data_IF_883021917592
#
_entry.id   IF_883021917592
#
_cell.length_a   1.000
_cell.length_b   1.000
_cell.length_c   1.000
_cell.angle_alpha   90.00
_cell.angle_beta   90.00
_cell.angle_gamma   90.00
#
_symmetry.space_group_name_H-M   'P 1'
#
loop_
_entity.id
_entity.type
_entity.pdbx_description
1 polymer ?
#
# COMPACT_ATOMS: atom_id res chain seq x y z
N UNK A 1 -19.27 -34.54 -23.86
CA UNK A 1 -18.50 -34.08 -23.28
C UNK A 1 -17.44 -33.24 -23.68
N UNK A 2 -18.20 -31.90 -23.50
CA UNK A 2 -16.98 -30.72 -24.24
C UNK A 2 -18.30 -29.44 -23.66
N UNK A 3 -18.02 -28.69 -22.47
CA UNK A 3 -18.35 -27.64 -22.65
C UNK A 3 -17.71 -26.38 -21.44
N UNK A 4 -16.72 -27.25 -21.03
CA UNK A 4 -15.77 -26.54 -20.09
C UNK A 4 -14.54 -25.66 -20.34
N UNK A 5 -14.34 -24.96 -21.51
CA UNK A 5 -13.04 -24.41 -21.63
C UNK A 5 -13.15 -23.18 -22.36
N UNK A 6 -14.41 -22.61 -22.21
CA UNK A 6 -14.45 -21.39 -22.60
C UNK A 6 -14.53 -20.38 -21.83
N UNK A 7 -14.67 -20.60 -20.92
CA UNK A 7 -15.47 -19.29 -19.49
C UNK A 7 -13.89 -18.82 -18.51
N UNK A 8 -12.96 -19.82 -18.80
CA UNK A 8 -11.88 -18.98 -18.64
C UNK A 8 -11.23 -18.38 -19.46
N UNK A 9 -11.12 -17.72 -20.86
CA UNK A 9 -10.39 -17.35 -21.78
C UNK A 9 -10.95 -16.08 -21.71
N UNK A 10 -12.42 -15.62 -21.37
CA UNK A 10 -12.61 -14.48 -21.15
C UNK A 10 -11.89 -13.24 -20.22
N UNK A 11 -11.53 -13.87 -18.70
CA UNK A 11 -11.30 -13.11 -17.40
C UNK A 11 -9.80 -13.00 -17.58
N UNK A 12 -8.64 -13.64 -18.64
CA UNK A 12 -7.39 -13.59 -18.81
C UNK A 12 -7.00 -13.25 -19.27
N UNK A 13 -7.59 -13.11 -21.12
CA UNK A 13 -7.39 -12.27 -21.90
C UNK A 13 -7.49 -10.25 -21.74
N UNK A 14 -8.33 -10.39 -20.63
CA UNK A 14 -8.22 -8.68 -20.58
C UNK A 14 -7.31 -8.35 -19.82
N UNK A 15 -7.10 -9.03 -18.73
CA UNK A 15 -5.88 -8.65 -17.74
C UNK A 15 -4.31 -8.94 -18.56
N UNK A 16 -4.24 -9.69 -19.81
CA UNK A 16 -2.94 -9.54 -20.78
C UNK A 16 -3.10 -8.76 -20.86
N UNK A 17 -3.75 -8.12 -21.84
CA UNK A 17 -3.48 -6.66 -22.61
C UNK A 17 -3.24 -5.40 -21.91
N UNK A 18 -3.32 -5.81 -20.35
CA UNK A 18 -2.31 -4.71 -19.63
C UNK A 18 -0.44 -5.24 -19.40
N UNK A 19 -0.17 -6.04 -19.93
CA UNK A 19 1.22 -6.50 -20.04
C UNK A 19 2.43 -5.13 -21.18
N UNK A 20 1.38 -4.48 -21.48
CA UNK A 20 2.20 -2.66 -21.65
C UNK A 20 3.16 -2.48 -20.68
N UNK A 21 4.64 -2.26 -20.85
CA UNK A 21 4.88 -1.84 -19.68
C UNK A 21 4.14 -0.22 -19.37
N UNK A 22 3.37 -0.49 -18.47
CA UNK A 22 2.63 0.80 -18.33
C UNK A 22 3.69 2.06 -17.07
N UNK A 23 3.87 3.36 -18.09
CA UNK A 23 4.64 4.53 -17.40
C UNK A 23 4.51 4.78 -16.03
N UNK A 24 5.62 4.47 -15.60
CA UNK A 24 4.96 4.95 -13.76
C UNK A 24 3.94 5.90 -13.33
N UNK A 25 3.74 6.54 -14.32
CA UNK A 25 2.70 7.56 -14.07
C UNK A 25 1.49 7.37 -13.75
N UNK A 26 0.91 5.83 -13.72
CA UNK A 26 -0.27 5.40 -14.10
C UNK A 26 -1.01 4.53 -12.76
N UNK A 27 -0.39 4.29 -11.67
CA UNK A 27 -0.54 3.58 -10.44
C UNK A 27 -1.32 4.52 -9.47
N UNK A 28 -2.79 3.86 -9.30
CA UNK A 28 -3.13 4.59 -8.20
C UNK A 28 -2.81 4.52 -6.69
N UNK A 29 -2.64 5.89 -6.29
CA UNK A 29 -1.92 5.61 -4.83
C UNK A 29 -2.73 5.11 -4.22
N UNK A 30 -3.84 4.28 -3.84
CA UNK A 30 -4.76 3.52 -3.44
C UNK A 30 -4.48 2.14 -3.78
N UNK A 31 -3.55 1.74 -4.66
CA UNK A 31 -3.17 0.64 -5.12
C UNK A 31 -1.87 0.03 -4.60
N UNK A 32 -1.25 0.97 -4.01
CA UNK A 32 -0.20 0.35 -2.95
C UNK A 32 -0.19 -0.14 -1.74
N UNK A 33 1.23 -0.89 -1.29
CA UNK A 33 0.82 -1.82 0.15
C UNK A 33 1.55 -0.54 0.96
N UNK A 34 0.60 -0.62 2.09
CA UNK A 34 0.83 0.12 3.25
C UNK A 34 1.63 -0.17 4.79
N UNK A 35 1.93 -1.59 4.89
CA UNK A 35 2.77 -2.49 5.80
C UNK A 35 3.92 -1.68 6.58
N UNK A 36 4.58 -1.01 5.82
CA UNK A 36 5.79 0.04 6.66
C UNK A 36 5.69 1.58 6.19
N UNK A 37 5.89 2.61 7.01
CA UNK A 37 5.84 4.08 6.88
C UNK A 37 7.12 4.35 7.32
N UNK A 38 8.55 4.19 6.72
CA UNK A 38 9.58 4.33 7.18
C UNK A 38 10.12 5.88 7.34
N UNK A 39 10.11 6.99 8.16
CA UNK A 39 10.14 8.22 8.99
C UNK A 39 11.80 8.48 8.40
N UNK A 40 12.74 9.27 7.90
CA UNK A 40 13.75 9.61 7.13
C UNK A 40 13.60 11.34 7.74
N UNK A 41 14.48 11.68 8.47
CA UNK A 41 14.52 13.18 8.98
C UNK A 41 15.46 14.08 7.45
N UNK A 42 15.07 14.59 7.11
CA UNK A 42 15.49 15.62 6.02
C UNK A 42 16.46 16.00 5.94
N UNK A 43 17.05 16.68 7.52
CA UNK A 43 18.55 17.05 7.92
C UNK A 43 19.36 15.98 8.03
N UNK A 44 19.36 14.83 8.15
CA UNK A 44 19.88 13.72 7.74
C UNK A 44 20.86 13.21 6.55
N UNK A 45 21.01 13.62 5.96
CA UNK A 45 21.91 12.61 4.63
C UNK A 45 22.50 11.81 4.63
N UNK A 46 23.23 11.04 5.73
CA UNK A 46 23.61 10.20 6.10
C UNK A 46 22.52 8.85 6.45
N UNK A 47 21.38 9.58 6.52
CA UNK A 47 20.04 8.57 6.72
C UNK A 47 19.40 8.12 5.25
N UNK A 48 19.25 8.96 4.74
CA UNK A 48 18.98 9.40 3.39
C UNK A 48 19.76 8.24 2.21
N UNK A 49 20.77 8.63 2.69
CA UNK A 49 22.05 7.80 2.05
C UNK A 49 21.98 6.09 2.24
N UNK A 50 22.17 5.87 3.48
CA UNK A 50 21.48 4.57 3.82
C UNK A 50 20.30 3.72 3.60
N UNK A 51 19.59 4.53 3.45
CA UNK A 51 18.04 4.23 3.04
C UNK A 51 17.82 3.88 1.44
N UNK A 52 18.41 5.34 0.84
CA UNK A 52 18.77 4.21 -0.47
C UNK A 52 19.49 3.58 -0.60
N UNK A 53 20.17 3.47 -0.24
CA UNK A 53 21.29 1.56 0.00
C UNK A 53 20.31 0.67 0.23
N UNK A 54 19.85 0.90 1.17
CA UNK A 54 18.70 -0.59 1.42
C UNK A 54 17.98 -0.78 0.11
N UNK A 55 17.03 0.48 -0.11
CA UNK A 55 16.38 0.05 -1.52
C UNK A 55 17.16 0.32 -2.56
N UNK A 56 18.43 0.33 -3.09
CA UNK A 56 18.97 -0.27 -4.20
C UNK A 56 19.04 -1.76 -4.53
N UNK A 57 18.57 -2.39 -4.58
CA UNK A 57 18.34 -3.71 -5.14
C UNK A 57 17.25 -3.75 -6.47
N UNK A 58 17.64 -4.97 -6.85
CA UNK A 58 16.28 -5.55 -7.77
C UNK A 58 15.49 -6.58 -7.33
N UNK A 59 16.76 -7.29 -6.02
CA UNK A 59 15.35 -8.30 -5.05
C UNK A 59 14.42 -7.68 -4.51
N UNK A 60 13.09 -8.39 -4.38
CA UNK A 60 12.19 -8.24 -2.79
C UNK A 60 12.61 -8.72 -2.07
N UNK A 61 12.53 -7.94 -1.02
CA UNK A 61 13.10 -8.35 0.32
C UNK A 61 12.13 -8.24 1.07
N UNK A 62 11.77 -8.41 2.35
CA UNK A 62 11.24 -7.93 3.85
C UNK A 62 11.30 -6.85 4.43
N UNK A 63 12.68 -6.34 4.02
CA UNK A 63 13.61 -5.27 4.94
C UNK A 63 13.49 -4.28 3.86
N UNK A 64 12.90 -4.15 2.56
CA UNK A 64 12.50 -2.94 2.11
C UNK A 64 10.89 -2.31 2.88
N UNK A 65 11.02 -1.22 2.97
CA UNK A 65 9.95 -0.41 3.33
C UNK A 65 8.97 -0.38 1.97
N UNK A 66 7.38 -0.46 2.35
CA UNK A 66 6.18 -0.16 1.00
C UNK A 66 6.19 1.41 1.05
N UNK A 67 6.32 2.53 2.17
CA UNK A 67 6.52 3.62 2.23
C UNK A 67 8.34 4.78 2.76
N UNK A 68 8.73 5.45 2.00
CA UNK A 68 9.42 5.97 2.93
C UNK A 68 8.79 7.42 3.03
N UNK A 69 9.03 8.12 4.07
CA UNK A 69 8.91 9.45 4.43
C UNK A 69 10.09 10.60 4.39
N UNK A 70 10.37 10.85 3.87
CA UNK A 70 11.17 12.66 3.75
C UNK A 70 10.63 13.31 4.99
N UNK A 71 11.44 13.37 5.71
CA UNK A 71 10.58 14.41 6.80
C UNK A 71 11.46 15.85 7.19
N UNK A 72 10.32 16.44 7.27
CA UNK A 72 10.65 18.25 7.42
C UNK A 72 10.34 18.52 8.69
N UNK A 73 9.34 17.45 9.58
CA UNK A 73 8.57 17.84 10.81
C UNK A 73 9.53 17.73 12.30
N UNK A 74 8.71 16.86 13.02
CA UNK A 74 9.49 16.95 14.14
C UNK A 74 10.66 16.07 14.32
N UNK A 75 10.84 15.48 13.41
CA UNK A 75 12.48 14.76 13.17
C UNK A 75 13.67 15.82 13.07
N UNK A 76 13.07 17.03 12.87
CA UNK A 76 13.94 17.84 12.00
C UNK A 76 14.40 19.09 13.18
N UNK A 77 15.43 20.10 13.42
CA UNK A 77 14.98 20.96 14.49
C UNK A 77 14.87 22.08 13.62
N UNK A 78 14.44 23.07 14.65
CA UNK A 78 14.01 24.53 13.77
C UNK A 78 15.10 25.02 13.01
N UNK A 79 16.28 25.25 13.72
CA UNK A 79 17.72 25.75 12.81
C UNK A 79 17.46 24.86 11.56
N UNK A 80 17.46 23.39 11.42
CA UNK A 80 17.53 22.43 10.68
C UNK A 80 16.75 22.51 9.32
N UNK A 81 15.04 23.42 9.62
CA UNK A 81 13.98 23.28 8.83
C UNK A 81 14.80 23.32 7.30
N UNK A 82 15.98 24.33 6.97
CA UNK A 82 15.60 24.86 5.40
C UNK A 82 16.54 23.75 5.10
N UNK A 83 17.59 23.52 5.72
CA UNK A 83 18.80 22.58 5.45
C UNK A 83 17.56 21.09 5.13
N UNK A 84 17.10 20.63 5.50
CA UNK A 84 16.17 19.40 5.36
C UNK A 84 15.41 19.40 4.07
N UNK A 85 15.11 20.64 3.51
CA UNK A 85 13.85 20.94 2.38
C UNK A 85 14.98 20.61 1.17
N UNK A 86 16.06 21.57 1.87
CA UNK A 86 17.57 21.81 0.25
C UNK A 86 17.65 20.14 0.16
N UNK A 87 18.02 19.31 1.39
CA UNK A 87 18.65 17.58 1.30
C UNK A 87 17.59 16.83 0.23
N UNK A 88 16.54 16.97 1.08
CA UNK A 88 15.41 15.99 0.47
C UNK A 88 15.18 16.34 -1.17
N UNK A 89 14.90 18.02 -1.59
CA UNK A 89 14.97 18.33 -2.88
C UNK A 89 16.14 17.68 -4.05
N UNK A 90 17.24 17.99 -3.28
CA UNK A 90 18.93 17.73 -4.21
C UNK A 90 18.92 15.68 -3.72
N UNK A 91 18.55 15.07 -3.01
CA UNK A 91 18.02 13.56 -3.33
C UNK A 91 17.37 12.93 -4.43
N UNK A 92 16.12 14.17 -4.69
CA UNK A 92 14.98 13.66 -5.67
C UNK A 92 15.47 14.62 -6.76
N UNK A 93 15.94 15.16 -6.80
CA UNK A 93 16.82 15.70 -8.28
C UNK A 93 17.93 14.86 -8.57
N UNK A 94 18.83 13.91 -7.65
CA UNK A 94 19.31 13.32 -7.89
C UNK A 94 18.64 11.64 -8.30
N UNK A 95 17.75 11.95 -8.28
CA UNK A 95 17.04 10.65 -8.46
C UNK A 95 17.36 8.90 -7.91
N UNK A 96 17.61 9.65 -6.32
CA UNK A 96 18.20 8.55 -5.61
C UNK A 96 17.05 7.52 -5.18
N UNK A 97 15.71 7.52 -5.10
CA UNK A 97 14.71 6.95 -5.63
C UNK A 97 14.31 6.27 -6.76
N UNK A 98 14.92 5.90 -7.72
CA UNK A 98 13.99 6.14 -9.03
C UNK A 98 13.92 4.46 -8.81
N UNK A 99 14.61 3.86 -8.39
CA UNK A 99 15.18 2.50 -8.69
C UNK A 99 13.55 1.80 -7.72
N UNK A 100 13.42 2.21 -6.34
CA UNK A 100 12.76 2.13 -5.80
C UNK A 100 11.08 1.98 -6.09
N UNK A 101 11.25 3.29 -6.66
CA UNK A 101 9.56 3.57 -7.01
C UNK A 101 9.20 2.72 -8.15
N UNK A 102 10.14 2.66 -9.69
CA UNK A 102 9.93 2.59 -10.96
C UNK A 102 9.95 0.41 -10.49
N UNK A 103 11.04 0.60 -10.36
CA UNK A 103 11.37 -1.13 -10.10
C UNK A 103 10.70 -1.84 -8.80
N UNK A 104 11.00 -1.21 -8.05
CA UNK A 104 10.13 -2.26 -6.50
C UNK A 104 8.40 -1.59 -6.34
N UNK A 105 7.96 -0.66 -7.24
CA UNK A 105 6.73 -0.44 -7.11
C UNK A 105 6.76 0.25 -5.63
N UNK A 106 7.67 1.12 -4.67
CA UNK A 106 7.46 1.77 -3.66
C UNK A 106 6.82 3.28 -3.36
N UNK A 107 6.29 3.77 -1.91
CA UNK A 107 5.90 5.02 -2.38
C UNK A 107 7.21 5.76 -1.79
N UNK A 108 7.24 6.94 -2.12
CA UNK A 108 7.53 8.28 -1.17
C UNK A 108 6.49 9.33 -0.64
N UNK A 109 6.74 9.62 0.80
CA UNK A 109 6.12 10.46 1.45
C UNK A 109 6.99 11.81 1.44
N UNK A 110 6.45 12.89 1.29
CA UNK A 110 7.10 14.24 1.88
C UNK A 110 6.13 14.54 3.37
N UNK A 111 6.83 14.12 4.45
CA UNK A 111 5.82 14.55 5.36
C UNK A 111 6.42 16.05 5.80
N UNK A 112 5.86 17.57 5.51
CA UNK A 112 5.51 19.13 5.33
C UNK A 112 5.94 19.42 6.93
N UNK A 113 6.07 20.38 7.50
CA UNK A 113 5.44 20.80 8.77
C UNK A 113 4.29 21.42 8.87
N UNK A 114 3.65 21.57 9.81
CA UNK A 114 1.98 21.45 10.12
C UNK A 114 1.86 23.25 9.54
N UNK A 115 0.58 22.80 8.95
CA UNK A 115 -0.12 24.13 7.92
C UNK A 115 -0.01 25.64 8.87
N UNK A 116 -0.16 24.97 10.00
CA UNK A 116 -0.62 26.42 11.34
C UNK A 116 1.29 26.95 11.91
N UNK A 117 2.32 26.29 11.07
CA UNK A 117 3.47 26.64 12.06
C UNK A 117 3.60 28.05 10.91
N UNK A 118 3.42 28.45 9.28
CA UNK A 118 3.89 29.24 8.42
C UNK A 118 5.19 28.30 7.55
N UNK A 119 5.98 26.96 8.12
CA UNK A 119 7.00 26.44 7.46
C UNK A 119 6.77 25.49 6.37
N UNK A 120 5.39 25.17 6.00
CA UNK A 120 4.61 24.03 5.31
C UNK A 120 5.30 24.63 3.96
N UNK A 121 4.71 26.03 3.90
CA UNK A 121 4.45 27.01 2.61
C UNK A 121 5.87 26.48 1.60
N UNK A 122 7.13 26.57 2.68
CA UNK A 122 8.56 26.58 1.66
C UNK A 122 8.77 25.24 1.52
N UNK A 123 8.28 24.13 2.65
CA UNK A 123 8.75 22.72 2.51
C UNK A 123 7.98 22.46 1.10
N UNK A 124 7.04 22.90 1.19
CA UNK A 124 5.92 22.13 -0.57
C UNK A 124 6.78 23.20 -1.62
N UNK A 125 7.20 24.20 -1.71
CA UNK A 125 7.89 25.24 -2.66
C UNK A 125 9.06 24.29 -3.19
N UNK A 126 9.76 24.28 -2.51
CA UNK A 126 11.20 23.70 -2.48
C UNK A 126 11.07 22.67 -2.97
N UNK A 127 10.84 21.94 -2.33
CA UNK A 127 10.77 20.46 -2.56
C UNK A 127 9.95 20.38 -4.08
N UNK A 128 8.71 20.64 -4.30
CA UNK A 128 7.89 20.08 -5.57
C UNK A 128 8.41 21.29 -6.78
N UNK A 129 8.90 22.62 -6.68
CA UNK A 129 9.64 23.15 -7.51
C UNK A 129 10.90 22.54 -8.42
N UNK A 130 11.63 22.25 -7.52
CA UNK A 130 12.75 21.26 -7.78
C UNK A 130 12.86 20.31 -8.41
N UNK A 131 11.55 19.34 -8.20
CA UNK A 131 10.86 18.20 -8.91
C UNK A 131 10.34 18.49 -9.95
N UNK A 132 9.35 19.41 -9.83
CA UNK A 132 9.19 19.78 -11.40
C UNK A 132 9.69 20.14 -12.66
N UNK A 133 11.18 21.17 -12.00
CA UNK A 133 12.23 21.29 -12.99
C UNK A 133 12.93 20.41 -13.38
N UNK A 134 13.17 19.47 -12.37
CA UNK A 134 14.10 18.09 -13.02
C UNK A 134 13.03 17.14 -13.99
N UNK A 135 12.18 17.42 -14.05
CA UNK A 135 11.00 16.43 -14.52
C UNK A 135 10.77 17.32 -15.75
N UNK A 136 11.16 18.52 -16.18
CA UNK A 136 10.92 19.02 -17.31
C UNK A 136 12.73 19.20 -18.16
N UNK A 137 13.47 18.85 -17.36
CA UNK A 137 15.06 19.07 -18.17
C UNK A 137 15.17 17.56 -18.33
N UNK A 138 14.82 16.20 -17.71
CA UNK A 138 14.83 15.30 -17.52
C UNK A 138 14.04 13.95 -18.55
N UNK A 139 13.00 15.18 -19.53
CA UNK A 139 12.23 13.86 -20.38
C UNK A 139 10.80 13.89 -19.81
N UNK A 140 10.55 14.33 -18.85
CA UNK A 140 8.76 14.00 -18.52
C UNK A 140 8.94 13.01 -17.09
N UNK A 141 10.24 12.69 -16.67
CA UNK A 141 9.38 11.64 -15.68
C UNK A 141 9.64 12.02 -14.24
N UNK A 142 8.60 11.95 -13.47
CA UNK A 142 8.64 12.63 -11.53
C UNK A 142 8.90 12.27 -11.32
N UNK A 143 10.45 13.02 -10.62
CA UNK A 143 11.52 12.51 -9.35
C UNK A 143 10.85 13.05 -7.92
N UNK A 144 9.85 13.48 -7.83
CA UNK A 144 9.49 14.35 -6.66
C UNK A 144 7.98 13.47 -5.90
N UNK A 145 7.71 13.60 -4.63
CA UNK A 145 7.32 12.65 -3.85
C UNK A 145 5.56 11.87 -4.61
N UNK A 146 5.33 10.60 -3.92
CA UNK A 146 3.93 10.29 -4.39
C UNK A 146 2.68 11.04 -3.47
N UNK A 147 3.36 11.13 -2.20
CA UNK A 147 2.08 11.55 -0.92
C UNK A 147 3.01 12.91 -0.45
N UNK A 148 1.65 13.39 0.38
CA UNK A 148 1.86 14.59 0.81
C UNK A 148 1.50 14.09 2.66
N UNK A 149 2.27 13.57 3.40
CA UNK A 149 1.70 14.00 5.20
C UNK A 149 2.02 15.11 5.41
N UNK A 150 0.54 15.44 6.04
CA UNK A 150 0.09 16.72 6.83
C UNK A 150 -0.10 15.90 7.84
N UNK A 151 1.30 16.80 8.84
CA UNK A 151 1.33 16.46 10.69
C UNK A 151 -0.14 17.42 10.56
N UNK A 152 -0.28 16.89 12.09
CA UNK A 152 -1.37 18.36 13.25
C UNK A 152 -2.66 18.01 12.12
N UNK A 153 -3.21 17.56 11.51
CA UNK A 153 -4.49 17.85 10.28
C UNK A 153 -5.76 17.87 11.20
N UNK A 154 -5.91 19.45 11.99
CA UNK A 154 -7.18 19.62 13.04
C UNK A 154 -8.47 19.58 11.84
N UNK A 155 -8.62 19.77 10.88
CA UNK A 155 -10.17 20.10 9.67
C UNK A 155 -9.53 20.19 7.91
N UNK A 156 -10.62 19.98 7.64
CA UNK A 156 -10.58 19.41 5.79
C UNK A 156 -10.03 20.93 5.31
N UNK A 157 -10.41 22.00 6.44
CA UNK A 157 -9.55 23.34 5.65
C UNK A 157 -7.52 22.85 5.46
N UNK A 158 -6.87 22.43 5.97
CA UNK A 158 -5.74 22.13 6.18
C UNK A 158 -5.39 21.53 5.04
N UNK A 159 -6.31 20.62 4.71
CA UNK A 159 -6.11 19.65 3.58
C UNK A 159 -6.61 20.45 2.21
N UNK A 160 -7.21 21.31 2.42
CA UNK A 160 -7.70 22.47 0.96
C UNK A 160 -6.15 23.32 0.71
N UNK A 161 -5.84 23.77 1.82
CA UNK A 161 -4.94 24.54 2.35
C UNK A 161 -3.73 24.32 1.30
N UNK A 162 -3.38 22.55 1.82
CA UNK A 162 -2.09 21.97 1.09
C UNK A 162 -2.08 21.42 0.02
N UNK A 163 -3.48 21.27 -0.73
CA UNK A 163 -4.21 21.25 -2.19
C UNK A 163 -3.67 22.70 -2.77
N UNK A 164 -3.97 23.88 -2.28
CA UNK A 164 -4.07 24.95 -2.97
C UNK A 164 -2.46 25.34 -3.27
N UNK A 165 -1.85 25.11 -2.14
CA UNK A 165 -0.44 25.12 -2.19
C UNK A 165 0.13 24.54 -3.59
N UNK A 166 -0.10 23.25 -4.03
CA UNK A 166 0.28 22.16 -4.88
C UNK A 166 0.09 22.21 -6.07
N UNK A 167 -1.27 23.48 -6.05
CA UNK A 167 -1.60 23.65 -7.28
C UNK A 167 -1.06 24.51 -8.09
N UNK A 168 -0.84 25.94 -7.22
CA UNK A 168 -0.02 27.16 -7.24
C UNK A 168 1.24 26.65 -7.90
N UNK A 169 1.85 25.83 -7.55
CA UNK A 169 3.44 25.64 -7.41
C UNK A 169 3.38 24.96 -8.72
N UNK A 170 2.61 23.73 -9.12
CA UNK A 170 1.95 23.37 -10.80
C UNK A 170 2.16 24.59 -12.24
N UNK A 171 1.10 25.49 -11.05
CA UNK A 171 0.81 26.33 -12.17
C UNK A 171 1.71 27.66 -12.46
N UNK A 172 2.86 27.36 -11.38
CA UNK A 172 4.10 28.59 -11.53
C UNK A 172 4.96 27.78 -12.42
N UNK A 173 5.28 26.29 -12.17
CA UNK A 173 6.03 25.33 -12.96
C UNK A 173 5.47 24.73 -13.77
N UNK A 174 4.77 25.08 -14.62
CA UNK A 174 3.40 24.45 -15.90
C UNK A 174 4.71 23.01 -16.19
N UNK A 175 3.84 22.19 -15.43
CA UNK A 175 4.60 20.66 -16.32
C UNK A 175 3.47 19.50 -16.81
N UNK A 176 3.80 18.76 -17.91
CA UNK A 176 2.42 17.75 -18.28
C UNK A 176 3.33 16.26 -18.64
N UNK A 177 2.54 15.14 -18.37
CA UNK A 177 1.77 15.13 -16.94
C UNK A 177 1.90 15.96 -15.99
N UNK A 178 0.71 16.79 -15.46
CA UNK A 178 0.48 16.58 -13.47
C UNK A 178 0.94 15.34 -13.24
N UNK A 179 1.94 14.92 -12.33
CA UNK A 179 1.96 14.01 -11.52
C UNK A 179 0.74 13.96 -10.57
N UNK A 180 0.47 12.65 -10.25
CA UNK A 180 -0.74 11.69 -9.73
C UNK A 180 -0.38 11.52 -8.20
N UNK A 181 -0.37 12.80 -7.32
CA UNK A 181 0.20 13.17 -5.97
C UNK A 181 -1.57 13.20 -4.63
N UNK A 182 -0.59 12.00 -3.90
CA UNK A 182 -2.35 11.89 -2.90
C UNK A 182 -1.60 12.92 -1.48
N UNK A 183 -2.78 12.82 -1.11
CA UNK A 183 -2.63 13.28 0.52
C UNK A 183 -2.90 11.81 1.48
N UNK A 184 -2.04 12.71 3.02
CA UNK A 184 -1.73 11.61 4.15
C UNK A 184 -2.09 12.23 5.23
N UNK A 185 -3.41 12.30 5.51
CA UNK A 185 -3.47 13.30 7.10
C UNK A 185 -3.18 12.75 8.18
N UNK A 186 -2.58 13.18 9.48
CA UNK A 186 -1.96 12.89 10.60
C UNK A 186 -3.44 13.65 11.54
N UNK A 187 -3.50 12.10 12.52
CA UNK A 187 -4.58 12.12 13.28
C UNK A 187 -3.58 12.46 14.72
N UNK A 188 -3.46 13.78 15.02
CA UNK A 188 -1.93 14.04 16.35
C UNK A 188 -3.00 14.42 17.59
N UNK A 189 -4.28 14.76 18.33
CA UNK A 189 -5.02 15.77 18.52
C UNK A 189 -6.38 15.10 19.50
N UNK A 190 -7.02 15.67 20.45
CA UNK A 190 -8.15 15.56 20.69
C UNK A 190 -9.03 15.92 19.75
N UNK A 191 -9.24 17.15 19.40
CA UNK A 191 -9.65 17.92 18.41
C UNK A 191 -9.82 17.02 17.43
N UNK A 192 -8.90 16.86 16.37
CA UNK A 192 -8.52 16.10 15.04
C UNK A 192 -9.29 14.95 14.96
N UNK A 193 -9.11 14.22 16.21
CA UNK A 193 -9.70 12.62 16.03
C UNK A 193 -11.08 13.36 16.81
N UNK A 194 -12.22 14.13 17.01
CA UNK A 194 -13.25 14.08 17.21
C UNK A 194 -13.44 14.69 15.64
N UNK A 195 -13.18 15.31 14.87
CA UNK A 195 -13.15 16.17 13.71
C UNK A 195 -13.03 15.17 12.62
N UNK A 196 -12.59 13.91 13.07
CA UNK A 196 -12.75 12.76 11.33
C UNK A 196 -13.41 12.24 10.55
N UNK A 197 -14.88 12.65 11.19
CA UNK A 197 -15.85 12.56 10.52
C UNK A 197 -15.89 13.56 9.25
N UNK A 198 -15.92 14.74 9.83
CA UNK A 198 -15.60 15.80 8.77
C UNK A 198 -14.26 15.53 7.79
N UNK A 199 -13.54 15.80 8.50
CA UNK A 199 -12.10 16.01 7.36
C UNK A 199 -12.39 14.00 6.55
N UNK A 200 -13.08 13.44 6.55
CA UNK A 200 -12.91 12.40 6.15
C UNK A 200 -13.84 12.39 5.12
N UNK A 201 -15.51 13.01 5.22
CA UNK A 201 -16.10 13.23 4.47
C UNK A 201 -16.18 14.31 3.56
N UNK A 202 -15.56 15.13 4.32
CA UNK A 202 -15.16 16.61 3.38
C UNK A 202 -14.42 16.32 2.17
N UNK A 203 -12.91 15.63 2.24
CA UNK A 203 -12.10 15.57 1.86
C UNK A 203 -12.59 14.34 0.46
N UNK A 204 -13.57 13.45 0.48
CA UNK A 204 -13.85 12.61 -0.22
C UNK A 204 -14.69 13.53 -1.42
N UNK A 205 -15.57 14.72 -1.17
CA UNK A 205 -16.13 15.30 -1.84
C UNK A 205 -15.55 15.98 -2.43
N UNK A 206 -14.86 17.36 -1.52
CA UNK A 206 -14.10 18.02 -2.32
C UNK A 206 -12.66 18.53 -3.01
N UNK A 207 -11.90 17.39 -3.04
CA UNK A 207 -10.31 17.55 -2.74
C UNK A 207 -10.16 16.85 -4.10
N UNK A 208 -9.59 17.74 -4.73
CA UNK A 208 -8.88 16.98 -5.87
C UNK A 208 -7.60 16.75 -5.80
N UNK A 209 -6.90 16.53 -4.94
CA UNK A 209 -5.69 15.47 -4.40
C UNK A 209 -6.52 14.58 -3.78
N UNK A 210 -6.18 13.33 -3.92
CA UNK A 210 -7.25 12.37 -2.84
C UNK A 210 -6.52 12.32 -1.69
N UNK A 211 -7.48 12.45 -0.40
CA UNK A 211 -6.99 11.59 0.91
C UNK A 211 -7.03 10.21 0.50
N UNK A 212 -5.86 9.57 0.70
CA UNK A 212 -5.70 8.14 0.86
C UNK A 212 -5.41 7.45 1.71
N UNK A 213 -4.87 8.30 3.02
CA UNK A 213 -4.45 7.45 4.25
C UNK A 213 -4.56 8.36 5.51
N UNK A 214 -4.96 7.87 6.26
CA UNK A 214 -4.71 8.29 8.23
C UNK A 214 -3.46 7.99 8.95
N UNK A 215 -2.93 8.70 9.58
CA UNK A 215 -1.85 8.22 10.38
C UNK A 215 -2.38 8.96 11.55
N UNK A 216 -2.22 7.42 12.81
CA UNK A 216 -2.52 8.29 14.44
C UNK A 216 -0.97 8.21 14.79
N UNK A 217 -0.99 9.92 15.05
CA UNK A 217 0.15 10.06 16.18
C UNK A 217 -0.56 10.32 17.38
N UNK A 218 0.61 9.22 18.40
CA UNK A 218 0.13 8.79 19.74
C UNK A 218 0.76 9.80 20.23
N UNK A 219 2.03 10.12 20.47
CA UNK A 219 2.83 11.05 21.19
C UNK A 219 1.94 12.73 21.48
N UNK A 220 2.16 13.10 20.37
CA UNK A 220 1.37 14.34 19.63
C UNK A 220 -0.09 14.33 20.88
N UNK A 221 -0.65 12.89 20.16
CA UNK A 221 -2.34 12.77 20.86
C UNK A 221 -2.23 12.71 22.43
N UNK A 222 -1.52 12.17 22.83
CA UNK A 222 -1.35 12.19 24.12
C UNK A 222 -0.73 13.50 24.93
N UNK A 223 0.11 14.35 24.59
CA UNK A 223 0.24 15.71 25.04
C UNK A 223 -0.92 16.29 24.69
N UNK A 224 -1.82 16.39 23.92
CA UNK A 224 -3.08 17.23 23.30
C UNK A 224 -3.87 17.28 24.67
N UNK A 225 -4.04 15.65 25.42
CA UNK A 225 -5.24 15.14 26.18
C UNK A 225 -4.19 15.65 27.96
N UNK A 226 -2.94 15.91 27.70
CA UNK A 226 -2.26 16.13 29.04
C UNK A 226 -2.05 14.57 29.56
N UNK A 227 -1.91 13.85 28.92
CA UNK A 227 -1.58 12.06 29.13
C UNK A 227 0.10 11.62 28.95
N UNK A 228 0.61 10.70 29.77
CA UNK A 228 1.59 9.41 29.77
C UNK A 228 1.52 8.56 29.39
N UNK A 229 2.13 8.41 28.33
CA UNK A 229 2.26 6.85 27.57
C UNK A 229 2.69 5.84 28.59
N UNK A 230 2.05 5.00 28.87
CA UNK A 230 1.99 3.74 29.78
C UNK A 230 2.25 2.99 28.32
N UNK A 231 3.22 2.23 29.16
CA UNK A 231 3.70 0.74 28.31
C UNK A 231 2.29 -0.73 28.03
N UNK A 232 1.41 -0.11 28.33
CA UNK A 232 -0.03 -0.97 28.24
C UNK A 232 -0.65 -0.46 26.67
N UNK A 233 -0.24 0.80 26.78
CA UNK A 233 -0.78 1.42 25.49
C UNK A 233 -2.47 1.81 25.93
N UNK A 234 -3.02 1.35 26.47
CA UNK A 234 -4.61 1.21 26.96
C UNK A 234 -5.08 2.58 26.91
N UNK A 235 -3.96 3.79 27.21
CA UNK A 235 -4.86 5.26 27.21
C UNK A 235 -5.26 6.03 25.53
N UNK A 236 -4.22 4.91 24.57
CA UNK A 236 -4.52 5.38 23.09
C UNK A 236 -5.38 4.59 22.49
N UNK A 237 -6.39 3.15 23.55
CA UNK A 237 -7.03 2.20 22.54
C UNK A 237 -8.07 2.66 22.23
N UNK A 238 -8.62 3.61 22.92
CA UNK A 238 -10.13 4.66 21.87
C UNK A 238 -9.43 5.09 20.55
N UNK A 239 -8.88 5.72 20.79
CA UNK A 239 -8.62 6.77 19.63
C UNK A 239 -7.87 6.10 18.43
N UNK A 240 -7.04 4.71 18.78
CA UNK A 240 -6.62 3.86 17.95
C UNK A 240 -7.43 2.92 17.18
N UNK A 241 -8.75 2.36 17.89
CA UNK A 241 -10.10 2.10 17.28
C UNK A 241 -10.84 2.75 16.77
N UNK A 242 -11.14 3.98 16.96
CA UNK A 242 -12.03 5.01 16.43
C UNK A 242 -11.38 5.42 15.01
N UNK A 243 -9.78 5.76 14.93
CA UNK A 243 -9.34 6.32 13.92
C UNK A 243 -9.65 5.20 12.62
N UNK A 244 -9.07 3.54 12.99
CA UNK A 244 -9.69 2.63 12.12
C UNK A 244 -10.62 3.18 11.21
N UNK A 245 -11.77 2.69 12.60
CA UNK A 245 -13.41 2.35 11.89
C UNK A 245 -13.65 3.92 10.98
N UNK A 246 -12.79 5.01 11.12
CA UNK A 246 -13.32 5.87 10.26
C UNK A 246 -12.09 5.77 9.12
N UNK A 247 -10.83 5.30 8.91
CA UNK A 247 -10.50 5.03 7.84
C UNK A 247 -11.23 4.07 7.17
N UNK A 248 -11.55 3.22 7.64
CA UNK A 248 -12.28 1.69 6.56
C UNK A 248 -13.86 2.25 6.38
N UNK A 249 -14.44 3.19 7.30
CA UNK A 249 -15.61 3.72 7.11
C UNK A 249 -15.73 4.39 5.13
N UNK A 250 -14.24 5.10 5.53
CA UNK A 250 -13.87 6.50 4.19
C UNK A 250 -13.33 5.56 3.28
N UNK A 251 -12.88 4.12 3.01
CA UNK A 251 -12.28 3.90 2.31
C UNK A 251 -10.63 4.14 2.17
N UNK A 252 -10.03 4.86 3.24
CA UNK A 252 -8.45 5.00 3.76
C UNK A 252 -8.02 3.76 4.20
N UNK A 253 -6.73 4.28 4.15
CA UNK A 253 -5.63 3.33 4.61
C UNK A 253 -5.23 3.64 5.93
N UNK A 254 -5.16 3.23 7.25
CA UNK A 254 -4.77 3.36 8.27
C UNK A 254 -3.13 2.80 9.20
N UNK A 255 -2.93 3.87 9.16
CA UNK A 255 -1.09 3.59 9.63
C UNK A 255 -1.15 3.87 11.00
N UNK A 256 -0.82 2.73 11.62
CA UNK A 256 -0.44 3.07 13.53
C UNK A 256 0.55 3.57 14.03
N UNK A 257 0.61 3.97 15.30
CA UNK A 257 1.33 5.28 16.33
C UNK A 257 3.12 4.31 16.06
N UNK A 258 3.98 5.18 16.34
CA UNK A 258 5.06 4.78 16.46
C UNK A 258 5.40 4.13 17.77
N UNK A 259 6.35 2.98 17.93
CA UNK A 259 6.56 2.10 18.88
C UNK A 259 8.05 2.38 19.00
N UNK A 260 8.45 2.78 19.86
CA UNK A 260 10.30 3.29 20.28
C UNK A 260 10.89 1.67 20.60
N UNK A 261 10.16 1.11 21.36
CA UNK A 261 10.74 -0.36 22.39
C UNK A 261 10.95 -1.70 21.15
N UNK A 262 11.98 -1.36 20.47
CA UNK A 262 12.02 -2.94 19.92
C UNK A 262 11.62 -4.08 20.26
N UNK A 263 11.66 -4.45 21.91
CA UNK A 263 11.01 -5.46 22.46
C UNK A 263 9.84 -5.77 22.27
N UNK A 264 8.84 -4.67 22.53
CA UNK A 264 7.28 -4.79 22.29
C UNK A 264 6.79 -4.78 20.85
N UNK A 265 7.76 -3.85 20.26
CA UNK A 265 7.66 -3.65 18.42
C UNK A 265 6.85 -4.55 17.85
N UNK A 266 6.97 -5.55 18.03
CA UNK A 266 6.02 -7.01 16.93
C UNK A 266 4.59 -6.89 17.77
N UNK A 267 4.84 -7.46 19.14
CA UNK A 267 3.35 -7.29 19.72
C UNK A 267 2.75 -6.18 19.65
N UNK A 268 3.30 -5.04 19.69
CA UNK A 268 2.36 -3.83 19.22
C UNK A 268 1.77 -3.51 17.68
N UNK A 269 2.95 -4.39 16.77
CA UNK A 269 2.57 -4.47 15.47
C UNK A 269 1.32 -5.68 15.48
N UNK A 270 1.63 -6.65 16.28
CA UNK A 270 0.51 -7.87 15.85
C UNK A 270 -0.81 -7.25 16.35
N UNK A 271 -0.72 -6.50 17.32
CA UNK A 271 -2.20 -5.90 17.71
C UNK A 271 -2.39 -4.72 17.11
N UNK A 272 -2.44 -3.74 16.38
CA UNK A 272 -2.21 -3.09 15.63
C UNK A 272 -3.15 -3.38 14.31
N UNK A 273 -2.53 -4.41 13.98
CA UNK A 273 -2.83 -5.58 12.76
C UNK A 273 -4.50 -6.00 13.16
N UNK A 274 -4.31 -6.95 14.27
CA UNK A 274 -5.84 -6.94 14.87
C UNK A 274 -7.09 -5.76 15.13
N UNK A 275 -6.46 -4.92 15.29
CA UNK A 275 -7.54 -3.71 15.31
C UNK A 275 -7.98 -3.75 13.83
N UNK A 276 -7.37 -3.49 12.76
CA UNK A 276 -7.37 -3.12 11.50
C UNK A 276 -7.07 -2.51 11.04
N UNK A 277 -5.62 -1.85 11.46
CA UNK A 277 -4.62 -1.19 10.83
C UNK A 277 -3.98 -1.71 9.53
N UNK A 278 -3.43 -0.97 8.90
CA UNK A 278 -3.26 -1.92 7.27
C UNK A 278 -1.53 -1.20 7.37
N UNK A 279 -1.14 -1.10 8.22
CA UNK A 279 0.74 -0.59 8.44
C UNK A 279 1.11 0.17 9.78
N UNK A 280 2.29 1.05 9.77
CA UNK A 280 2.57 0.87 11.00
C UNK A 280 3.78 2.49 10.67
N UNK A 281 3.67 3.64 11.27
CA UNK A 281 4.90 4.31 11.38
C UNK A 281 6.37 3.83 12.37
N UNK A 282 7.51 3.59 11.20
CA UNK A 282 8.37 3.24 11.03
C UNK A 282 9.71 4.50 11.60
N UNK A 283 10.41 4.08 12.59
CA UNK A 283 11.42 5.06 13.04
C UNK A 283 12.96 4.86 12.88
N UNK A 284 13.19 3.43 12.59
CA UNK A 284 14.52 2.35 12.72
C UNK A 284 14.63 1.26 11.26
N UNK A 285 14.67 1.20 10.63
CA UNK A 285 14.95 0.11 9.44
C UNK A 285 14.94 -1.30 10.36
N UNK A 286 15.40 -1.85 11.44
CA UNK A 286 15.09 -2.84 11.73
C UNK A 286 13.51 -3.56 12.06
N UNK A 287 12.63 -2.10 12.38
CA UNK A 287 10.90 -2.37 12.12
C UNK A 287 10.80 -2.96 10.97
N UNK A 288 11.25 -2.55 9.68
CA UNK A 288 10.61 -2.86 9.00
C UNK A 288 10.09 -4.17 8.37
N UNK A 289 11.04 -5.33 8.55
CA UNK A 289 10.65 -6.44 8.80
C UNK A 289 9.73 -6.69 9.24
N UNK A 290 9.65 -6.75 10.99
CA UNK A 290 8.16 -6.68 11.95
C UNK A 290 7.24 -6.39 11.29
N UNK A 291 7.48 -5.22 10.77
CA UNK A 291 5.94 -4.63 10.61
C UNK A 291 5.53 -5.17 9.06
N UNK A 292 6.04 -5.51 7.89
CA UNK A 292 5.72 -5.66 6.91
C UNK A 292 5.22 -7.35 7.00
N UNK A 293 5.77 -8.23 7.96
CA UNK A 293 5.17 -9.71 8.63
C UNK A 293 3.82 -9.46 9.32
N UNK A 294 3.68 -8.63 9.93
CA UNK A 294 2.68 -8.02 11.07
C UNK A 294 1.18 -7.94 10.31
N UNK A 295 1.64 -6.98 9.26
CA UNK A 295 0.51 -6.09 8.24
C UNK A 295 0.47 -7.28 6.85
N UNK A 296 1.10 -8.32 6.87
CA UNK A 296 0.45 -9.34 5.74
C UNK A 296 -0.05 -10.09 6.29
N UNK A 297 -1.36 -10.94 5.82
CA UNK A 297 -2.30 -11.74 5.60
C UNK A 297 -0.99 -13.08 5.98
N UNK A 298 -1.16 -13.92 7.47
CA UNK A 298 -0.45 -15.14 7.34
C UNK A 298 -0.76 -16.46 6.48
N UNK A 299 0.35 -17.16 6.02
CA UNK A 299 0.21 -18.36 4.96
C UNK A 299 -1.25 -19.08 5.76
N UNK A 300 -1.17 -19.56 6.74
CA UNK A 300 -2.37 -19.86 7.71
C UNK A 300 -3.77 -19.45 7.28
N UNK A 301 -3.99 -18.06 7.21
CA UNK A 301 -5.06 -17.33 7.34
C UNK A 301 -5.10 -17.16 5.61
N UNK A 302 -4.44 -17.49 4.53
CA UNK A 302 -4.58 -17.19 3.14
C UNK A 302 -5.32 -18.55 3.02
N UNK A 303 -4.54 -19.91 3.09
CA UNK A 303 -5.25 -20.82 3.35
C UNK A 303 -6.37 -20.84 2.92
N UNK A 304 -6.75 -20.56 5.11
CA UNK A 304 -8.33 -20.74 5.24
C UNK A 304 -9.04 -19.61 4.49
N UNK A 305 -8.94 -18.76 4.41
CA UNK A 305 -10.03 -17.66 3.70
C UNK A 305 -9.73 -18.48 2.30
N UNK A 306 -8.76 -18.88 1.34
CA UNK A 306 -9.22 -19.36 0.07
C UNK A 306 -10.12 -20.92 0.28
N UNK A 307 -9.92 -21.48 1.58
CA UNK A 307 -10.52 -22.79 1.28
C UNK A 307 -12.01 -22.10 1.41
N UNK A 308 -12.61 -21.04 2.83
CA UNK A 308 -13.63 -20.16 3.08
C UNK A 308 -14.51 -20.01 1.85
N UNK A 309 -13.82 -19.17 0.51
CA UNK A 309 -13.91 -18.89 -0.31
C UNK A 309 -14.95 -20.20 -1.66
N UNK A 310 -13.97 -20.88 -1.70
CA UNK A 310 -13.84 -21.97 -2.50
C UNK A 310 -15.03 -23.01 -1.91
N UNK A 311 -15.17 -23.37 -0.39
CA UNK A 311 -16.73 -23.69 0.06
C UNK A 311 -17.80 -23.38 -0.15
N UNK A 312 -17.52 -21.60 -0.08
CA UNK A 312 -18.91 -20.99 -0.31
C UNK A 312 -19.25 -20.90 -1.68
N UNK A 313 -18.52 -20.60 -2.62
CA UNK A 313 -18.27 -21.35 -4.17
C UNK A 313 -19.02 -22.44 -4.32
N UNK A 314 -18.97 -23.67 -4.17
CA UNK A 314 -19.20 -24.57 -3.94
C UNK A 314 -21.05 -24.51 -3.45
N UNK A 315 -21.18 -24.51 -2.46
CA UNK A 315 -22.35 -24.16 -1.71
C UNK A 315 -23.46 -23.47 -2.80
N UNK A 316 -23.13 -22.40 -3.44
CA UNK A 316 -23.74 -21.47 -4.07
C UNK A 316 -24.25 -22.34 -5.56
N UNK A 317 -23.16 -23.01 -6.09
CA UNK A 317 -23.37 -23.86 -6.98
C UNK A 317 -24.70 -25.20 -6.76
N UNK A 318 -24.84 -26.09 -5.64
CA UNK A 318 -25.34 -26.59 -5.00
C UNK A 318 -26.95 -26.29 -5.13
N UNK A 319 -26.85 -24.88 -4.65
CA UNK A 319 -28.28 -23.98 -4.10
C UNK A 319 -29.13 -23.59 -5.47
N UNK A 320 -28.32 -23.40 -6.09
CA UNK A 320 -28.69 -22.65 -7.82
C UNK A 320 -29.22 -24.44 -8.91
N UNK A 321 -29.39 -25.41 -8.20
CA UNK A 321 -30.51 -26.11 -9.05
C UNK A 321 -32.13 -26.05 -8.51
N UNK A 322 -32.31 -25.05 -7.91
CA UNK A 322 -33.49 -25.23 -7.50
C UNK A 322 -34.12 -23.55 -7.39
N UNK A 323 -33.71 -23.01 -8.62
CA UNK A 323 -34.43 -21.75 -8.98
C UNK A 323 -34.40 -21.05 -10.21
N UNK A 324 -35.41 -20.79 -11.09
CA UNK A 324 -35.08 -20.40 -12.53
C UNK A 324 -34.92 -18.69 -12.91
N UNK A 325 -34.21 -18.27 -13.61
CA UNK A 325 -34.69 -17.39 -14.45
C UNK A 325 -33.79 -16.13 -13.87
N UNK A 326 -32.44 -15.37 -14.00
CA UNK A 326 -32.32 -14.29 -14.95
C UNK A 326 -30.86 -13.95 -14.89
N UNK A 327 -29.81 -14.19 -16.02
CA UNK A 327 -28.76 -14.13 -15.83
C UNK A 327 -27.94 -12.48 -16.28
N UNK A 328 -28.03 -11.62 -15.62
CA UNK A 328 -26.94 -10.41 -15.89
C UNK A 328 -26.44 -10.52 -14.55
N UNK A 329 -24.64 -9.82 -14.30
CA UNK A 329 -23.70 -9.67 -13.56
C UNK A 329 -23.05 -10.98 -12.90
N UNK A 330 -21.65 -11.36 -13.49
CA UNK A 330 -20.71 -11.77 -12.51
C UNK A 330 -19.88 -11.93 -11.39
N UNK A 331 -21.00 -11.46 -10.67
CA UNK A 331 -20.65 -11.15 -9.06
C UNK A 331 -21.10 -11.93 -7.97
N UNK A 332 -22.06 -12.96 -8.71
CA UNK A 332 -23.22 -13.67 -7.92
C UNK A 332 -22.69 -15.22 -7.19
N UNK A 333 -21.37 -15.58 -7.60
CA UNK A 333 -21.21 -17.02 -7.67
C UNK A 333 -20.69 -17.22 -5.89
N UNK A 334 -20.47 -16.34 -4.81
CA UNK A 334 -20.35 -16.45 -3.46
C UNK A 334 -21.60 -15.52 -2.62
N UNK A 335 -22.50 -14.80 -3.35
CA UNK A 335 -23.78 -13.97 -2.76
C UNK A 335 -24.49 -15.07 -2.41
N UNK A 336 -25.08 -16.30 -2.81
CA UNK A 336 -26.30 -17.19 -2.95
C UNK A 336 -25.85 -18.27 -1.81
N UNK A 337 -24.55 -18.22 -1.15
CA UNK A 337 -24.08 -19.35 -0.21
C UNK A 337 -24.88 -18.75 1.01
N UNK A 338 -25.81 -19.14 1.31
CA UNK A 338 -26.20 -19.28 2.89
C UNK A 338 -25.55 -19.62 3.87
N UNK A 339 -26.18 -19.38 5.16
CA UNK A 339 -25.45 -20.44 5.95
C UNK A 339 -24.85 -21.79 5.78
N UNK A 340 -23.68 -22.24 6.18
CA UNK A 340 -22.91 -23.68 5.64
C UNK A 340 -21.94 -24.11 6.54
N UNK A 341 -21.93 -25.39 6.86
CA UNK A 341 -21.11 -26.08 8.06
C UNK A 341 -19.58 -25.92 7.57
N UNK A 342 -18.88 -25.69 7.84
CA UNK A 342 -17.10 -25.77 7.41
C UNK A 342 -16.14 -26.26 8.27
N UNK A 343 -15.29 -26.89 8.27
CA UNK A 343 -14.47 -27.28 9.07
C UNK A 343 -15.22 -27.45 11.09
N UNK A 344 -16.34 -27.85 11.02
CA UNK A 344 -17.20 -27.81 12.43
C UNK A 344 -17.88 -26.17 12.80
N UNK A 345 -18.03 -25.53 11.93
CA UNK A 345 -18.19 -24.07 12.51
C UNK A 345 -19.43 -23.64 11.78
N UNK A 346 -20.16 -22.55 11.81
CA UNK A 346 -21.13 -22.03 10.86
C UNK A 346 -20.38 -20.95 10.26
N UNK A 347 -20.54 -20.77 8.79
CA UNK A 347 -19.95 -20.09 8.04
C UNK A 347 -21.10 -19.16 7.43
N UNK A 348 -21.02 -18.21 7.84
CA UNK A 348 -22.13 -16.90 7.11
C UNK A 348 -21.11 -16.13 5.98
N UNK A 349 -22.33 -15.19 5.53
CA UNK A 349 -22.25 -14.12 4.79
C UNK A 349 -20.75 -13.05 4.80
N UNK A 350 -21.35 -12.48 6.41
CA UNK A 350 -19.28 -11.80 7.21
C UNK A 350 -18.75 -12.78 7.02
N UNK A 351 -18.79 -13.92 7.48
CA UNK A 351 -17.13 -14.68 7.50
C UNK A 351 -16.29 -15.05 6.05
N UNK A 352 -17.56 -15.70 4.62
CA UNK A 352 -16.94 -15.19 3.66
C UNK A 352 -16.62 -13.85 2.88
N UNK A 353 -17.18 -12.66 3.43
CA UNK A 353 -16.71 -11.34 3.20
C UNK A 353 -15.23 -11.38 3.68
N UNK A 354 -15.03 -11.56 5.12
CA UNK A 354 -13.43 -11.63 5.71
C UNK A 354 -12.28 -12.46 4.50
N UNK A 355 -12.81 -13.73 4.41
CA UNK A 355 -12.25 -14.51 3.73
C UNK A 355 -12.23 -14.11 2.16
N UNK A 356 -12.83 -13.74 1.59
CA UNK A 356 -12.40 -12.97 -0.03
C UNK A 356 -11.68 -11.41 0.18
N UNK A 357 -11.43 -10.76 1.11
CA UNK A 357 -10.92 -9.25 1.67
C UNK A 357 -9.39 -10.08 1.99
N UNK A 358 -8.82 -11.07 2.44
CA UNK A 358 -7.99 -11.72 3.01
C UNK A 358 -7.00 -12.27 1.53
N UNK A 359 -8.07 -12.82 0.61
CA UNK A 359 -7.57 -13.15 -0.84
C UNK A 359 -7.66 -12.43 -1.66
N UNK A 360 -8.15 -11.22 -1.61
CA UNK A 360 -7.55 -9.91 -2.35
C UNK A 360 -6.64 -9.38 -1.99
N UNK A 361 -6.18 -8.99 -0.53
CA UNK A 361 -5.31 -8.67 -0.11
C UNK A 361 -3.86 -9.60 0.04
N UNK A 362 -3.57 -10.50 -0.20
CA UNK A 362 -2.84 -11.80 -0.57
C UNK A 362 -2.50 -11.63 -2.09
N UNK A 363 -3.31 -11.34 -2.95
CA UNK A 363 -3.53 -11.24 -4.33
C UNK A 363 -2.66 -10.23 -5.03
N UNK A 364 -2.86 -8.85 -4.17
CA UNK A 364 -2.44 -7.81 -4.28
C UNK A 364 -0.84 -7.70 -4.22
N UNK A 365 -0.78 -7.90 -2.93
CA UNK A 365 1.01 -8.69 -2.27
C UNK A 365 1.49 -9.36 -3.41
N UNK A 366 0.73 -10.53 -3.95
CA UNK A 366 1.46 -11.79 -4.76
C UNK A 366 2.09 -11.08 -5.94
N UNK A 367 0.71 -9.94 -6.34
CA UNK A 367 1.10 -9.21 -7.91
C UNK A 367 2.46 -8.35 -8.02
N UNK A 368 1.98 -7.39 -6.51
CA UNK A 368 2.82 -6.55 -6.42
C UNK A 368 5.19 -7.11 -6.63
N UNK A 369 4.41 -8.37 -6.08
CA UNK A 369 6.32 -8.93 -5.87
C UNK A 369 6.25 -9.68 -7.27
N UNK A 370 5.70 -10.51 -8.19
CA UNK A 370 5.39 -10.98 -8.93
C UNK A 370 5.58 -10.24 -10.40
N UNK A 371 5.49 -8.43 -10.37
CA UNK A 371 5.90 -8.19 -11.86
C UNK A 371 7.72 -8.43 -11.97
N UNK A 372 8.51 -8.66 -10.92
CA UNK A 372 9.77 -8.69 -11.31
C UNK A 372 9.84 -10.16 -11.99
N UNK A 373 8.73 -10.73 -12.32
CA UNK A 373 9.39 -12.47 -12.67
C UNK A 373 8.74 -12.34 -14.84
N UNK A 374 8.33 -11.43 -14.73
CA UNK A 374 8.05 -10.98 -16.28
C UNK A 374 8.99 -10.50 -17.39
N UNK A 375 10.16 -9.97 -16.83
CA UNK A 375 11.23 -9.61 -17.63
C UNK A 375 12.36 -10.75 -17.73
N UNK A 376 12.91 -10.13 -19.55
CA UNK A 376 13.28 -11.65 -19.94
C UNK A 376 14.99 -12.78 -19.10
N UNK A 377 15.16 -12.22 -18.13
CA UNK A 377 16.33 -12.98 -17.73
C UNK A 377 16.12 -13.41 -16.74
N UNK A 378 15.31 -13.81 -15.34
CA UNK A 378 15.51 -14.54 -14.19
C UNK A 378 14.70 -15.51 -14.29
N UNK A 379 15.17 -16.75 -14.47
CA UNK A 379 14.37 -17.75 -14.35
C UNK A 379 15.26 -18.61 -13.36
N UNK A 380 15.83 -18.44 -12.42
CA UNK A 380 16.47 -19.48 -11.48
C UNK A 380 15.89 -19.11 -9.99
N UNK A 381 14.70 -19.31 -9.29
CA UNK A 381 14.67 -19.13 -7.87
C UNK A 381 13.35 -18.84 -7.77
N UNK A 382 12.58 -19.53 -7.82
CA UNK A 382 10.68 -19.65 -7.48
C UNK A 382 10.86 -20.55 -6.01
N UNK A 383 11.56 -21.35 -5.73
CA UNK A 383 11.32 -22.78 -4.82
C UNK A 383 11.11 -22.53 -3.69
N UNK A 384 12.13 -21.14 -3.20
CA UNK A 384 12.46 -21.21 -1.94
C UNK A 384 12.35 -19.91 -1.11
N UNK A 385 10.75 -19.43 -1.69
CA UNK A 385 9.92 -18.35 -1.24
C UNK A 385 8.63 -19.22 -0.60
N UNK A 386 8.00 -19.80 -1.46
CA UNK A 386 7.02 -20.50 -0.77
C UNK A 386 6.59 -21.97 -1.38
N UNK A 387 7.12 -23.20 -0.33
CA UNK A 387 7.15 -24.54 -0.84
C UNK A 387 5.68 -25.25 -1.31
N UNK A 388 4.58 -24.23 -0.81
CA UNK A 388 3.27 -24.66 -0.76
C UNK A 388 2.65 -24.29 -2.51
N UNK A 389 3.25 -24.02 -3.03
CA UNK A 389 3.31 -23.80 -4.48
C UNK A 389 4.03 -24.47 -5.91
N UNK A 390 3.59 -25.38 -6.47
CA UNK A 390 4.33 -25.87 -8.03
C UNK A 390 2.83 -25.24 -9.19
N UNK A 391 3.98 -24.18 -9.65
CA UNK A 391 3.33 -23.56 -10.55
C UNK A 391 3.45 -23.83 -11.99
N UNK A 392 2.79 -24.56 -12.85
CA UNK A 392 3.10 -24.76 -14.21
C UNK A 392 3.09 -23.75 -14.81
N UNK A 393 3.83 -22.95 -15.16
CA UNK A 393 3.31 -21.70 -16.75
C UNK A 393 3.53 -22.07 -17.96
N UNK A 394 2.50 -21.80 -18.55
CA UNK A 394 2.14 -22.53 -19.79
C UNK A 394 2.18 -20.80 -20.64
N UNK A 395 3.70 -20.58 -21.29
CA UNK A 395 3.40 -19.09 -21.94
C UNK A 395 3.21 -18.67 -23.57
N UNK A 396 2.33 -18.39 -24.28
CA UNK A 396 2.25 -18.30 -25.41
C UNK A 396 3.43 -17.36 -25.77
N UNK A 397 3.56 -17.82 -27.47
CA UNK A 397 4.46 -16.41 -27.59
C UNK A 397 3.91 -16.57 -29.05
N UNK A 398 3.46 -15.41 -29.34
CA UNK A 398 3.31 -14.41 -30.25
C UNK A 398 4.28 -13.29 -31.04
N UNK A 399 5.40 -13.79 -31.71
CA UNK A 399 6.19 -12.81 -32.16
C UNK A 399 5.76 -13.27 -34.24
N UNK A 400 6.06 -11.58 -34.89
CA UNK A 400 5.71 -12.06 -35.82
C UNK A 400 6.46 -12.31 -37.20
N UNK A 401 7.65 -13.47 -36.84
CA UNK A 401 8.35 -13.91 -37.27
C UNK A 401 9.28 -15.27 -37.31
N UNK A 402 8.72 -16.19 -37.62
CA UNK A 402 9.34 -17.86 -37.96
C UNK A 402 8.73 -18.81 -36.51
N UNK A 403 7.55 -19.54 -37.06
CA UNK A 403 7.17 -20.64 -35.89
C UNK A 403 8.06 -21.58 -35.68
N UNK A 404 8.50 -21.72 -34.44
CA UNK A 404 8.97 -22.92 -33.67
C UNK A 404 8.00 -23.71 -33.11
N UNK A 405 7.39 -24.67 -33.53
CA UNK A 405 6.74 -25.66 -33.01
C UNK A 405 7.64 -26.58 -31.64
N UNK A 406 7.97 -26.29 -30.27
CA UNK A 406 8.24 -27.21 -29.65
C UNK A 406 7.43 -27.77 -28.41
N UNK A 407 6.73 -28.67 -28.10
CA UNK A 407 6.09 -29.28 -27.35
C UNK A 407 7.11 -29.85 -25.81
N UNK A 408 7.17 -29.37 -25.05
CA UNK A 408 7.88 -30.38 -23.91
C UNK A 408 6.94 -30.67 -22.79
N UNK A 409 6.93 -31.97 -23.41
CA UNK A 409 5.90 -32.71 -21.97
C UNK A 409 6.60 -33.80 -21.11
N UNK A 410 6.35 -33.28 -19.88
CA UNK A 410 6.62 -34.48 -19.01
C UNK A 410 5.87 -34.71 -18.26
N UNK A 411 5.97 -36.31 -18.42
CA UNK A 411 4.62 -37.00 -17.90
C UNK A 411 5.48 -37.41 -16.60
N UNK A 412 4.13 -37.43 -15.24
CA UNK A 412 4.64 -38.27 -14.45
C UNK A 412 3.43 -39.74 -14.31
N UNK A 413 4.02 -40.56 -14.43
CA UNK A 413 3.55 -41.82 -13.70
C UNK A 413 3.69 -42.30 -12.72
N UNK A 414 2.85 -43.49 -11.98
CA UNK A 414 3.13 -43.58 -10.71
C UNK A 414 4.00 -44.37 -10.52
N UNK A 415 4.90 -44.31 -9.53
CA UNK A 415 6.23 -45.31 -9.50
C UNK A 415 5.78 -45.96 -7.99
N UNK A 416 5.60 -47.17 -8.81
CA UNK A 416 4.94 -48.26 -8.09
C UNK A 416 6.98 -49.01 -7.57
N UNK A 417 7.23 -49.19 -6.05
CA UNK A 417 7.77 -50.33 -5.78
C UNK A 417 9.39 -50.17 -6.43
N UNK A 418 10.69 -50.10 -5.02
CA UNK A 418 10.65 -50.82 -3.66
C UNK A 418 11.50 -50.00 -2.97
#
# INVERSE_FOLDING_TARGET
MQIGSLIARGSMLRLLTCLVPRSVSTVIPSERLWRSFLYVPGDQERKIKKVKRICNTTELSSSIPDLIVLDCEDAVSAENKALARKTIASSLQARDFERYRAHLLRGLSLRINAPSTGLAADDLYIVLSTAAETMKADGGIWPGPDYISIPKTESVADLHWVESQVMKIFQKHPIAPIPNLALIGMIESASSLMNMREICRDARETLKLPLVAMVFGSDDYCASLGITHSQSRQEALFARQYLVTMCKAYGLASLDMVETDLNTFRLNCDFGARLGYDGKQLIHPKQVEPANAAYAPSPERIEWATKVVEAAAAHTTLSSVSTSVDAKTADRSALDAGAFVFRGNMIDRPTVRQAERVTKESFELLMLLAIFVMMPCYFFHINTLFPAYSFTVVMWFQSPLKCYHGSLSLFFGPNNQK
#
